data_IF_209417647300
#
_entry.id   IF_209417647300
#
_cell.length_a   1.000
_cell.length_b   1.000
_cell.length_c   1.000
_cell.angle_alpha   90.00
_cell.angle_beta   90.00
_cell.angle_gamma   90.00
#
_symmetry.space_group_name_H-M   'P 1'
#
loop_
_entity.id
_entity.type
_entity.pdbx_description
1 polymer ?
#
# COMPACT_ATOMS: atom_id res chain seq x y z
N UNK A 1 -5.65 26.84 18.88
CA UNK A 1 -5.77 25.35 19.20
C UNK A 1 -4.43 24.85 19.47
N UNK A 2 -4.50 23.43 20.55
CA UNK A 2 -3.19 22.56 20.85
C UNK A 2 -3.34 21.55 20.16
N UNK A 3 -2.05 20.84 19.83
CA UNK A 3 -1.90 19.57 19.50
C UNK A 3 -2.19 18.45 20.67
N UNK A 4 -2.07 17.57 19.99
CA UNK A 4 -3.15 16.46 21.61
C UNK A 4 -1.80 15.73 22.14
N UNK A 5 -0.72 15.87 21.14
CA UNK A 5 0.50 14.89 21.89
C UNK A 5 1.56 16.09 22.35
N UNK A 6 1.88 16.67 22.37
CA UNK A 6 2.60 18.11 22.51
C UNK A 6 2.05 19.31 23.50
N UNK A 7 1.08 19.46 23.31
CA UNK A 7 0.25 20.53 24.05
C UNK A 7 0.36 21.43 23.65
N UNK A 8 1.91 22.08 22.64
CA UNK A 8 2.07 23.32 22.00
C UNK A 8 0.60 23.41 20.61
N UNK A 9 1.10 24.91 20.27
CA UNK A 9 -0.16 25.00 19.05
C UNK A 9 -0.06 24.55 17.76
N UNK A 10 -0.75 23.93 17.34
CA UNK A 10 -1.20 23.01 16.22
C UNK A 10 -1.11 23.99 14.69
N UNK A 11 -0.65 23.17 13.73
CA UNK A 11 -0.21 23.68 12.70
C UNK A 11 -1.28 22.81 11.60
N UNK A 12 -1.33 21.92 11.75
CA UNK A 12 -2.25 21.14 11.26
C UNK A 12 -3.08 19.74 11.55
N UNK A 13 -4.02 19.16 10.72
CA UNK A 13 -4.80 17.99 11.14
C UNK A 13 -3.56 16.58 10.71
N UNK A 14 -3.44 15.68 11.34
CA UNK A 14 -3.08 14.12 10.81
C UNK A 14 -3.87 13.80 9.51
N UNK A 15 -2.51 13.45 8.58
CA UNK A 15 -3.62 12.98 7.28
C UNK A 15 -3.79 11.65 7.58
N UNK A 16 -4.26 10.90 8.18
CA UNK A 16 -5.00 9.30 8.74
C UNK A 16 -6.26 9.86 9.88
N UNK A 17 -5.54 9.92 11.03
CA UNK A 17 -7.38 10.23 12.22
C UNK A 17 -7.53 11.87 12.43
N UNK A 18 -7.07 12.37 11.47
CA UNK A 18 -7.33 14.17 11.75
C UNK A 18 -7.03 14.51 12.89
N UNK A 19 -6.79 14.08 13.88
CA UNK A 19 -6.04 14.69 15.34
C UNK A 19 -4.86 16.10 14.53
N UNK A 20 -5.03 16.68 15.52
CA UNK A 20 -4.13 17.97 15.47
C UNK A 20 -2.51 17.94 15.89
N UNK A 21 -1.71 18.26 14.78
CA UNK A 21 -0.69 17.84 15.33
C UNK A 21 0.02 19.49 15.13
N UNK A 22 1.85 19.81 15.99
CA UNK A 22 2.24 20.97 16.05
C UNK A 22 3.57 20.04 14.87
N UNK A 23 4.01 21.49 14.76
CA UNK A 23 5.70 21.40 13.67
C UNK A 23 6.13 20.51 14.34
N UNK A 24 6.70 19.63 15.67
CA UNK A 24 7.53 19.05 16.06
C UNK A 24 6.93 17.98 15.77
N UNK A 25 5.60 17.27 15.69
CA UNK A 25 4.78 16.07 15.09
C UNK A 25 5.55 16.00 13.80
N UNK A 26 5.73 16.88 12.62
CA UNK A 26 6.06 17.02 11.33
C UNK A 26 7.67 16.75 11.32
N UNK A 27 8.03 17.17 12.15
CA UNK A 27 9.55 17.24 11.56
C UNK A 27 10.15 15.78 12.25
N UNK A 28 9.95 15.27 13.47
CA UNK A 28 10.21 13.69 13.34
C UNK A 28 9.72 12.84 12.67
N UNK A 29 8.56 13.09 12.44
CA UNK A 29 8.13 11.38 11.11
C UNK A 29 8.09 12.07 9.70
N UNK A 30 8.61 13.00 9.65
CA UNK A 30 8.74 13.29 7.90
C UNK A 30 7.45 13.41 6.62
N UNK A 31 6.05 13.38 7.63
CA UNK A 31 4.65 13.33 7.05
C UNK A 31 4.11 13.91 8.01
N UNK A 32 2.64 13.86 7.45
CA UNK A 32 1.84 15.19 8.27
C UNK A 32 0.76 13.40 9.25
N UNK A 33 1.55 12.72 9.76
CA UNK A 33 1.05 11.85 10.68
C UNK A 33 1.23 11.81 12.48
N UNK A 34 0.37 11.76 12.78
CA UNK A 34 0.74 11.66 14.86
C UNK A 34 1.51 10.69 14.81
N UNK A 35 1.98 10.82 15.86
CA UNK A 35 2.79 9.54 16.28
C UNK A 35 2.45 8.49 16.62
N UNK A 36 1.14 8.66 17.14
CA UNK A 36 0.14 6.97 17.41
C UNK A 36 -0.11 6.46 15.83
N UNK A 37 -0.83 7.22 15.09
CA UNK A 37 -0.62 6.71 13.45
C UNK A 37 0.82 6.27 13.06
N UNK A 38 1.71 6.96 13.51
CA UNK A 38 3.34 6.38 12.52
C UNK A 38 3.78 5.32 13.20
N UNK A 39 3.19 5.16 14.81
CA UNK A 39 3.85 3.72 15.20
C UNK A 39 2.83 2.56 15.07
N UNK A 40 1.83 2.71 14.72
CA UNK A 40 0.54 1.89 13.72
C UNK A 40 0.95 1.42 12.70
N UNK A 41 1.63 2.50 11.73
CA UNK A 41 2.41 2.22 10.38
C UNK A 41 3.86 1.48 10.10
N UNK A 42 4.61 1.74 11.76
CA UNK A 42 5.92 1.03 11.45
C UNK A 42 5.70 -0.30 12.42
N UNK A 43 4.44 -0.46 12.72
CA UNK A 43 3.91 -2.24 12.85
C UNK A 43 3.43 -2.90 11.94
N UNK A 44 2.55 -2.06 11.40
CA UNK A 44 2.25 -3.03 9.80
C UNK A 44 3.55 -3.08 9.14
N UNK A 45 4.29 -2.31 8.85
CA UNK A 45 5.03 -2.49 8.29
C UNK A 45 6.30 -4.13 8.77
N UNK A 46 6.65 -3.87 10.02
CA UNK A 46 7.23 -4.60 11.01
C UNK A 46 6.48 -6.14 11.12
N UNK A 47 5.45 -6.12 10.94
CA UNK A 47 4.54 -7.48 11.21
C UNK A 47 3.45 -7.01 10.72
N UNK A 48 3.39 -7.66 9.68
CA UNK A 48 2.76 -8.71 8.92
C UNK A 48 3.32 -9.30 7.78
N UNK A 49 4.13 -9.93 7.90
CA UNK A 49 4.10 -11.10 7.03
C UNK A 49 3.29 -12.30 8.18
N UNK A 50 2.29 -11.83 8.41
CA UNK A 50 1.65 -13.35 9.05
C UNK A 50 1.84 -14.21 7.44
N UNK A 51 2.21 -15.08 7.56
CA UNK A 51 2.51 -16.19 6.93
C UNK A 51 0.36 -16.72 7.04
N UNK A 52 -0.14 -15.67 5.35
CA UNK A 52 -1.20 -16.59 5.64
C UNK A 52 -0.64 -17.79 4.89
N UNK A 53 -1.10 -18.36 5.69
CA UNK A 53 -1.42 -20.38 5.20
C UNK A 53 -2.72 -19.98 4.81
N UNK A 54 -3.49 -19.44 4.04
CA UNK A 54 -4.12 -19.27 3.01
C UNK A 54 -3.59 -19.96 1.90
N UNK A 55 -4.14 -21.41 1.98
CA UNK A 55 -3.71 -22.23 1.01
C UNK A 55 -3.74 -21.00 -0.16
N UNK A 56 -3.46 -20.80 -1.28
CA UNK A 56 -3.33 -20.46 -2.06
C UNK A 56 -4.88 -20.85 -2.87
N UNK A 57 -5.89 -20.93 -2.80
CA UNK A 57 -6.96 -21.20 -3.55
C UNK A 57 -6.83 -20.59 -4.62
N UNK A 58 -6.60 -21.35 -6.02
CA UNK A 58 -6.87 -20.72 -7.05
C UNK A 58 -7.79 -20.50 -7.29
N UNK A 59 -8.89 -19.38 -6.75
CA UNK A 59 -10.00 -18.55 -6.56
C UNK A 59 -9.37 -17.50 -8.00
N UNK A 60 -8.92 -17.73 -8.78
CA UNK A 60 -9.34 -16.62 -9.72
C UNK A 60 -11.08 -16.78 -10.28
N UNK A 61 -11.11 -15.41 -9.90
CA UNK A 61 -12.40 -14.71 -10.26
C UNK A 61 -12.86 -14.59 -11.61
N UNK A 62 -12.66 -15.56 -12.06
CA UNK A 62 -12.52 -15.93 -13.84
C UNK A 62 -14.07 -16.56 -13.42
N UNK A 63 -14.55 -16.06 -14.69
CA UNK A 63 -15.89 -16.85 -14.77
C UNK A 63 -15.23 -17.90 -16.19
N UNK A 64 -15.41 -19.46 -15.63
CA UNK A 64 -15.04 -20.68 -16.39
C UNK A 64 -15.86 -20.48 -18.24
N UNK A 65 -16.79 -19.80 -17.58
CA UNK A 65 -17.86 -19.66 -18.92
C UNK A 65 -17.18 -18.67 -20.41
N UNK A 66 -16.24 -18.39 -19.73
CA UNK A 66 -15.70 -17.38 -21.16
C UNK A 66 -14.68 -17.92 -21.81
N UNK A 67 -15.19 -17.68 -23.22
CA UNK A 67 -14.05 -18.92 -24.27
C UNK A 67 -12.58 -17.93 -24.54
N UNK A 68 -11.86 -18.86 -25.03
CA UNK A 68 -10.63 -17.74 -25.16
C UNK A 68 -10.62 -16.80 -25.92
N UNK A 69 -11.50 -17.16 -26.79
CA UNK A 69 -11.56 -15.79 -27.77
C UNK A 69 -11.73 -14.00 -26.96
N UNK A 70 -12.50 -14.44 -25.80
CA UNK A 70 -13.31 -13.15 -24.82
C UNK A 70 -11.70 -12.36 -23.84
N UNK A 71 -11.11 -13.77 -23.47
CA UNK A 71 -10.41 -13.52 -23.18
C UNK A 71 -8.88 -12.63 -23.81
N UNK A 72 -9.04 -13.25 -24.86
CA UNK A 72 -7.57 -12.37 -25.50
C UNK A 72 -8.05 -11.27 -26.16
N UNK A 73 -9.12 -10.97 -26.35
CA UNK A 73 -9.79 -9.89 -26.24
C UNK A 73 -9.47 -8.86 -25.14
N UNK A 74 -10.00 -9.12 -23.87
CA UNK A 74 -9.71 -8.52 -22.86
C UNK A 74 -8.28 -8.64 -22.31
N UNK A 75 -7.12 -9.42 -22.43
CA UNK A 75 -6.12 -9.03 -22.63
C UNK A 75 -5.47 -7.77 -23.56
N UNK A 76 -5.90 -7.71 -24.82
CA UNK A 76 -5.65 -7.22 -25.59
C UNK A 76 -6.32 -5.33 -24.99
N UNK A 77 -7.33 -5.06 -25.03
CA UNK A 77 -8.10 -4.00 -24.45
C UNK A 77 -6.90 -3.42 -23.14
N UNK A 78 -6.50 -4.28 -22.12
CA UNK A 78 -6.04 -4.41 -20.84
C UNK A 78 -4.59 -3.53 -20.99
N UNK A 79 -3.79 -3.78 -22.51
CA UNK A 79 -2.70 -3.42 -22.83
C UNK A 79 -1.68 -4.54 -22.30
N UNK A 80 -2.27 -5.92 -21.78
CA UNK A 80 -1.37 -7.04 -20.83
C UNK A 80 -0.85 -7.54 -22.02
N UNK A 81 0.00 -7.46 -23.25
CA UNK A 81 0.72 -7.98 -24.05
C UNK A 81 1.81 -7.05 -23.26
N UNK A 82 2.57 -8.08 -22.44
CA UNK A 82 3.82 -8.78 -22.73
C UNK A 82 4.86 -8.93 -23.97
N UNK A 83 4.91 -8.26 -24.54
CA UNK A 83 6.36 -8.14 -25.47
C UNK A 83 7.22 -8.96 -24.64
N UNK A 84 7.46 -9.79 -25.23
CA UNK A 84 8.69 -11.03 -24.01
C UNK A 84 10.10 -9.90 -24.23
N UNK A 85 10.65 -10.06 -22.72
CA UNK A 85 11.49 -9.26 -22.76
C UNK A 85 12.27 -10.84 -22.18
N UNK A 86 12.78 -11.43 -22.85
CA UNK A 86 13.88 -12.22 -22.36
C UNK A 86 14.87 -11.48 -21.85
N UNK A 87 15.53 -11.60 -20.44
CA UNK A 87 16.47 -10.80 -19.84
C UNK A 87 17.00 -12.18 -19.29
N UNK A 88 18.05 -12.54 -20.06
CA UNK A 88 19.18 -13.61 -20.23
C UNK A 88 20.26 -12.68 -18.86
N UNK A 89 19.85 -12.97 -17.72
CA UNK A 89 20.73 -12.81 -16.91
C UNK A 89 22.36 -13.45 -16.90
N UNK A 90 23.41 -12.80 -17.44
CA UNK A 90 24.55 -13.37 -17.38
C UNK A 90 25.13 -12.61 -16.37
N UNK A 91 25.28 -13.02 -15.15
CA UNK A 91 26.49 -13.18 -14.36
C UNK A 91 27.68 -12.93 -15.11
N UNK A 92 28.32 -11.75 -14.89
CA UNK A 92 29.76 -12.09 -14.97
C UNK A 92 30.74 -11.58 -13.62
#
# INVERSE_FOLDING_TARGET
MQCGIHGIESVSNCGWCGNRICDECIKENRKRYCASCVEKLSKVRRGVVQERTTEISDVRNVDRSLSDSVIEEKKKELGLIRKGTDTRIQNQ
#
